data_IF_542018449762
#
_entry.id   IF_542018449762
#
_cell.length_a   1.000
_cell.length_b   1.000
_cell.length_c   1.000
_cell.angle_alpha   90.00
_cell.angle_beta   90.00
_cell.angle_gamma   90.00
#
_symmetry.space_group_name_H-M   'P 1'
#
loop_
_entity.id
_entity.type
_entity.pdbx_description
1 polymer ?
#
# COMPACT_ATOMS: atom_id res chain seq x y z
N UNK A 1 3.75 20.37 3.81
CA UNK A 1 2.99 19.18 3.31
C UNK A 1 1.24 19.63 4.06
N UNK A 2 0.42 19.72 3.26
CA UNK A 2 -1.04 20.05 3.27
C UNK A 2 -1.44 18.88 4.60
N UNK A 3 -2.16 19.28 5.53
CA UNK A 3 -2.83 18.62 6.77
C UNK A 3 -3.84 17.67 6.09
N UNK A 4 -3.59 16.52 6.92
CA UNK A 4 -4.82 15.83 6.68
C UNK A 4 -5.97 15.04 7.96
N UNK A 5 -5.67 16.95 8.84
CA UNK A 5 -6.70 16.70 9.57
C UNK A 5 -8.32 16.60 9.28
N UNK A 6 -8.88 16.36 10.38
CA UNK A 6 -10.16 15.50 9.99
C UNK A 6 -10.68 14.78 8.56
N UNK A 7 -9.68 14.74 7.75
CA UNK A 7 -9.83 13.92 6.20
C UNK A 7 -10.01 12.16 6.83
N UNK A 8 -10.79 11.63 6.15
CA UNK A 8 -11.59 10.07 6.39
C UNK A 8 -10.31 9.36 5.10
N UNK A 9 -10.02 8.46 6.07
CA UNK A 9 -9.09 7.40 4.96
C UNK A 9 -9.43 6.19 5.43
N UNK A 10 -9.95 5.05 4.28
CA UNK A 10 -10.74 3.92 4.00
C UNK A 10 -9.51 2.92 3.84
N UNK A 11 -8.81 2.37 4.53
CA UNK A 11 -7.69 1.56 4.27
C UNK A 11 -7.53 0.15 4.30
N UNK A 12 -7.20 -0.38 3.70
CA UNK A 12 -7.12 -2.17 3.60
C UNK A 12 -6.34 -2.49 3.78
N UNK A 13 -6.49 -3.94 4.42
CA UNK A 13 -5.16 -4.43 5.36
C UNK A 13 -4.46 -3.79 6.02
N UNK A 14 -5.00 -2.51 6.95
CA UNK A 14 -4.17 -2.04 7.65
C UNK A 14 -3.96 -2.32 8.99
N UNK A 15 -4.28 -3.60 9.67
CA UNK A 15 -4.00 -4.18 10.93
C UNK A 15 -2.29 -4.38 11.47
N UNK A 16 -1.72 -4.09 10.12
CA UNK A 16 -0.19 -4.51 10.54
C UNK A 16 0.70 -3.89 9.36
N UNK A 17 1.95 -3.63 9.48
CA UNK A 17 2.55 -3.30 8.09
C UNK A 17 2.76 -2.14 7.56
N UNK A 18 3.04 -1.95 6.20
CA UNK A 18 2.47 -0.69 5.66
C UNK A 18 1.08 0.28 5.52
N UNK A 19 -0.24 -0.91 5.74
CA UNK A 19 -1.09 0.13 5.53
C UNK A 19 -1.41 0.78 7.37
N UNK A 20 -0.59 -0.13 8.62
CA UNK A 20 -0.58 0.43 9.49
C UNK A 20 0.11 1.92 9.52
N UNK A 21 1.05 1.47 9.07
CA UNK A 21 1.95 2.84 9.43
C UNK A 21 1.54 3.95 8.93
N UNK A 22 0.55 3.99 7.06
CA UNK A 22 0.32 4.71 6.15
C UNK A 22 -0.96 5.62 7.41
N UNK A 23 -1.73 4.84 7.79
CA UNK A 23 -2.62 5.02 8.80
C UNK A 23 -2.41 5.70 10.46
N UNK A 24 -1.00 5.25 10.90
CA UNK A 24 -0.29 6.27 12.08
C UNK A 24 0.30 7.45 11.52
N UNK A 25 0.71 7.37 9.97
CA UNK A 25 1.17 8.69 9.59
C UNK A 25 0.12 9.91 9.49
N UNK A 26 -1.43 9.57 8.94
CA UNK A 26 -2.10 10.45 8.76
C UNK A 26 -2.92 10.84 9.99
N UNK A 27 -2.75 10.16 11.26
CA UNK A 27 -3.24 9.58 12.53
C UNK A 27 -2.52 11.35 13.04
N UNK A 28 -1.33 11.49 12.91
CA UNK A 28 -0.54 12.41 13.53
C UNK A 28 -1.13 13.66 13.19
N UNK A 29 -1.53 14.06 11.95
CA UNK A 29 -2.29 14.80 11.43
C UNK A 29 -3.89 15.20 12.22
N UNK A 30 -4.10 14.40 12.84
CA UNK A 30 -5.76 14.13 13.38
C UNK A 30 -6.46 13.77 12.40
N UNK A 31 -5.86 12.76 11.18
CA UNK A 31 -7.02 12.20 10.48
C UNK A 31 -8.18 10.91 11.27
N UNK A 32 -9.39 10.75 10.60
CA UNK A 32 -10.04 9.82 10.39
C UNK A 32 -9.78 8.26 9.87
N UNK A 33 -9.59 6.73 10.34
CA UNK A 33 -8.66 6.03 9.71
C UNK A 33 -9.96 4.46 10.19
N UNK A 34 -10.59 3.99 8.94
CA UNK A 34 -11.35 3.12 8.99
C UNK A 34 -10.29 1.83 8.66
N UNK A 35 -10.33 0.96 9.24
CA UNK A 35 -9.33 -0.08 9.28
C UNK A 35 -10.02 -1.59 8.80
N UNK A 36 -10.32 -1.56 7.46
CA UNK A 36 -10.92 -2.70 6.87
C UNK A 36 -9.60 -3.60 6.32
N UNK A 37 -10.24 -4.94 7.29
CA UNK A 37 -8.94 -6.16 7.22
C UNK A 37 -9.72 -7.19 8.23
N UNK A 38 -9.25 -8.43 8.22
CA UNK A 38 -9.78 -9.67 8.57
C UNK A 38 -9.39 -10.00 9.61
N UNK A 39 -8.28 -9.63 10.08
CA UNK A 39 -7.77 -9.92 11.44
C UNK A 39 -7.89 -9.00 12.73
N UNK A 40 -9.63 -10.07 13.59
CA UNK A 40 -9.89 -9.29 14.97
C UNK A 40 -9.32 -10.06 16.08
N UNK A 41 -8.94 -11.54 15.37
CA UNK A 41 -8.37 -12.06 16.49
C UNK A 41 -6.62 -11.98 16.47
N UNK A 42 -6.18 -12.29 17.56
CA UNK A 42 -4.56 -12.59 17.65
C UNK A 42 -4.20 -13.49 16.93
N UNK A 43 -3.23 -13.79 16.17
CA UNK A 43 -2.92 -15.34 15.16
C UNK A 43 -1.72 -15.44 16.04
N UNK A 44 -1.14 -16.86 15.79
CA UNK A 44 0.10 -16.50 16.31
C UNK A 44 1.70 -16.66 15.69
N UNK A 45 1.46 -16.43 14.30
CA UNK A 45 2.83 -16.29 13.03
C UNK A 45 2.25 -14.87 12.59
N UNK A 46 1.05 -14.08 13.50
CA UNK A 46 1.00 -12.65 12.84
C UNK A 46 0.83 -11.75 14.02
N UNK A 47 1.75 -10.92 13.83
CA UNK A 47 1.39 -9.50 14.80
C UNK A 47 0.52 -8.64 14.43
N UNK A 48 -0.74 -8.30 15.45
CA UNK A 48 -1.33 -7.04 15.33
C UNK A 48 -2.94 -7.86 14.76
N UNK A 49 -3.90 -7.09 15.21
CA UNK A 49 -5.26 -6.79 14.98
C UNK A 49 -5.73 -5.52 14.50
N UNK A 50 -6.97 -5.97 14.24
CA UNK A 50 -7.92 -4.14 13.94
C UNK A 50 -7.78 -3.40 14.69
N UNK A 51 -8.20 -4.29 16.22
CA UNK A 51 -8.01 -3.49 17.54
C UNK A 51 -7.03 -3.24 17.83
N UNK A 52 -5.52 -3.80 18.08
CA UNK A 52 -4.50 -3.18 18.31
C UNK A 52 -3.86 -2.38 17.44
N UNK A 53 -4.17 -2.17 16.08
CA UNK A 53 -3.62 -1.08 14.86
C UNK A 53 -4.67 0.24 15.43
N UNK A 54 -6.40 0.08 15.49
CA UNK A 54 -7.10 1.26 16.03
C UNK A 54 -6.36 1.98 17.52
N UNK A 55 -5.63 0.91 18.49
CA UNK A 55 -5.50 1.70 19.50
C UNK A 55 -3.80 2.37 18.90
N UNK A 56 -3.07 1.88 18.37
CA UNK A 56 -1.88 2.46 17.79
C UNK A 56 -2.33 3.61 17.35
N UNK A 57 -3.29 3.78 16.44
CA UNK A 57 -3.39 5.07 15.77
C UNK A 57 -4.43 5.96 16.30
N UNK A 58 -5.17 5.95 17.63
CA UNK A 58 -5.06 6.71 18.65
C UNK A 58 -4.38 6.91 19.55
N UNK A 59 -3.52 6.31 19.71
CA UNK A 59 -2.20 7.12 20.70
C UNK A 59 -1.17 8.11 19.49
N UNK A 60 -1.32 8.05 18.31
CA UNK A 60 -0.79 8.76 17.34
C UNK A 60 -1.69 9.79 16.98
N UNK A 61 -2.83 10.12 17.69
CA UNK A 61 -3.24 11.25 17.60
C UNK A 61 -4.47 11.64 16.97
N UNK A 62 -4.77 10.13 16.06
CA UNK A 62 -6.05 9.95 14.72
C UNK A 62 -7.52 9.36 15.72
N UNK A 63 -8.54 9.32 15.01
CA UNK A 63 -9.42 8.29 15.24
C UNK A 63 -10.03 7.23 14.48
N UNK A 64 -9.80 6.18 15.34
CA UNK A 64 -9.99 4.45 14.80
C UNK A 64 -11.06 4.21 14.43
N UNK A 65 -11.90 3.13 12.89
CA UNK A 65 -12.75 2.50 13.27
C UNK A 65 -12.33 0.92 12.87
N UNK A 66 -12.23 0.24 14.10
CA UNK A 66 -11.67 -1.25 13.21
C UNK A 66 -12.97 -2.19 12.61
N UNK A 67 -13.03 -2.58 11.40
CA UNK A 67 -13.36 -2.93 10.86
C UNK A 67 -13.34 -4.26 10.39
N UNK A 68 -14.07 -5.58 10.57
CA UNK A 68 -13.65 -6.59 10.15
C UNK A 68 -14.54 -6.96 8.84
N UNK A 69 -13.68 -6.75 7.80
CA UNK A 69 -13.67 -6.78 6.56
C UNK A 69 -13.13 -7.83 5.30
N UNK A 70 -13.75 -8.98 5.23
CA UNK A 70 -12.92 -9.70 3.59
C UNK A 70 -12.63 -8.79 2.55
N UNK A 71 -11.79 -8.41 1.56
CA UNK A 71 -12.35 -7.43 0.60
C UNK A 71 -12.62 -8.32 -1.04
N UNK A 72 -12.57 -9.31 -0.28
CA UNK A 72 -13.28 -10.56 -1.72
C UNK A 72 -14.96 -10.75 -1.20
N UNK A 73 -15.12 -10.40 -0.74
CA UNK A 73 -17.01 -10.20 -0.43
C UNK A 73 -17.37 -8.70 -0.32
N UNK A 74 -18.46 -8.86 -1.24
CA UNK A 74 -18.93 -7.64 -2.14
C UNK A 74 -20.12 -7.18 -0.86
N UNK A 75 -20.60 -7.94 -0.50
CA UNK A 75 -21.53 -7.88 0.99
C UNK A 75 -20.53 -6.78 1.82
N UNK A 76 -19.27 -7.51 2.58
CA UNK A 76 -18.84 -7.02 3.87
C UNK A 76 -18.22 -5.31 3.01
N UNK A 77 -17.62 -5.69 1.93
CA UNK A 77 -17.16 -4.34 2.13
C UNK A 77 -17.96 -2.87 1.29
N UNK A 78 -19.57 -3.59 1.56
CA UNK A 78 -20.57 -2.62 1.00
C UNK A 78 -20.96 -2.46 2.58
N UNK A 79 -21.09 -3.47 3.30
CA UNK A 79 -21.01 -2.61 4.68
C UNK A 79 -19.87 -2.44 5.74
N UNK A 80 -18.68 -2.73 5.58
CA UNK A 80 -17.44 -1.77 5.63
C UNK A 80 -17.35 -0.40 5.23
N UNK A 81 -18.08 0.12 4.13
CA UNK A 81 -18.05 1.41 3.74
C UNK A 81 -19.13 2.23 3.96
N UNK A 82 -20.40 1.34 4.44
CA UNK A 82 -21.35 2.42 4.61
C UNK A 82 -21.21 2.87 6.02
N UNK A 83 -20.86 1.70 6.94
CA UNK A 83 -20.37 2.06 8.70
C UNK A 83 -19.16 3.48 8.96
N UNK A 84 -18.24 3.19 7.77
CA UNK A 84 -17.22 4.41 7.69
C UNK A 84 -17.87 5.74 7.49
N UNK A 85 -18.55 5.50 6.71
CA UNK A 85 -19.21 6.98 6.12
C UNK A 85 -20.50 7.18 7.15
N UNK A 86 -21.41 6.40 7.71
CA UNK A 86 -22.32 6.68 8.75
C UNK A 86 -21.70 7.10 10.21
N UNK A 87 -20.45 6.86 10.44
CA UNK A 87 -19.50 7.33 11.63
C UNK A 87 -18.80 8.18 11.35
N UNK A 88 -18.15 8.87 10.03
CA UNK A 88 -17.32 10.07 9.79
C UNK A 88 -17.63 10.49 8.70
N UNK A 89 -19.15 10.70 7.88
CA UNK A 89 -19.62 11.16 7.36
C UNK A 89 -19.03 11.35 6.13
N UNK A 90 -17.67 10.80 5.45
CA UNK A 90 -17.96 10.66 4.06
C UNK A 90 -16.33 9.75 3.91
N UNK A 91 -15.67 9.85 3.04
CA UNK A 91 -14.67 9.11 2.45
C UNK A 91 -13.67 10.18 1.73
N UNK A 92 -12.31 10.17 1.87
CA UNK A 92 -12.01 11.49 1.10
C UNK A 92 -10.51 10.37 0.72
N UNK A 93 -10.11 9.68 1.42
CA UNK A 93 -8.78 9.15 0.44
C UNK A 93 -9.29 7.37 0.79
N UNK A 94 -9.02 6.45 -0.03
CA UNK A 94 -8.98 5.05 -0.14
C UNK A 94 -7.79 4.37 -0.70
N UNK A 95 -7.46 3.79 0.16
CA UNK A 95 -6.05 2.82 0.17
C UNK A 95 -6.06 1.41 -0.24
N UNK A 96 -5.86 0.85 -1.14
CA UNK A 96 -5.74 -0.33 -1.55
C UNK A 96 -4.43 -0.83 -1.20
N UNK A 97 -4.40 -1.91 0.14
CA UNK A 97 -2.56 -2.00 0.79
C UNK A 97 -2.99 -3.42 1.03
N UNK A 98 -4.35 -3.87 1.18
CA UNK A 98 -4.58 -5.48 1.24
C UNK A 98 -3.62 -6.54 0.46
N UNK A 99 -2.91 -7.21 0.28
CA UNK A 99 -2.30 -8.40 -0.48
C UNK A 99 -2.40 -9.59 -0.14
N UNK A 100 -2.48 -10.42 -1.23
CA UNK A 100 -1.74 -11.92 -1.07
C UNK A 100 -0.45 -11.97 -1.53
N UNK A 101 0.67 -12.54 -1.38
CA UNK A 101 1.85 -13.09 -2.04
C UNK A 101 1.96 -14.97 -1.99
N UNK A 102 2.32 -14.98 -3.24
CA UNK A 102 2.81 -16.35 -3.62
C UNK A 102 3.95 -16.12 -4.65
N UNK A 103 5.42 -16.84 -4.21
CA UNK A 103 6.57 -16.51 -5.01
C UNK A 103 6.52 -18.00 -5.87
N UNK A 104 5.66 -18.78 -6.65
CA UNK A 104 5.57 -20.01 -6.95
C UNK A 104 5.64 -19.91 -8.78
N UNK A 105 6.82 -20.52 -8.97
CA UNK A 105 6.67 -21.08 -10.67
C UNK A 105 5.08 -21.61 -11.20
N UNK A 106 5.23 -21.23 -12.29
CA UNK A 106 3.74 -21.89 -12.75
C UNK A 106 3.24 -23.19 -12.58
N UNK A 107 4.43 -24.61 -12.94
CA UNK A 107 3.65 -25.61 -12.19
C UNK A 107 3.89 -26.15 -10.77
N UNK A 108 4.29 -25.08 -10.13
CA UNK A 108 4.14 -25.45 -8.54
C UNK A 108 3.08 -24.29 -7.64
N UNK A 109 2.44 -23.93 -8.62
CA UNK A 109 1.55 -22.61 -8.29
C UNK A 109 0.07 -23.36 -8.44
N UNK A 110 -0.20 -23.81 -6.89
CA UNK A 110 -1.68 -23.92 -6.54
C UNK A 110 -2.82 -23.31 -7.01
N UNK A 111 -4.15 -23.73 -7.44
CA UNK A 111 -4.98 -22.67 -7.94
C UNK A 111 -5.62 -22.20 -6.64
N UNK A 112 -6.06 -22.45 -6.01
CA UNK A 112 -6.45 -22.05 -4.60
C UNK A 112 -5.85 -20.72 -4.16
N UNK A 113 -4.39 -20.71 -4.41
CA UNK A 113 -3.43 -19.56 -4.01
C UNK A 113 -3.25 -18.72 -4.81
N UNK A 114 -3.34 -19.25 -6.25
CA UNK A 114 -3.87 -18.18 -7.42
C UNK A 114 -4.94 -17.33 -7.58
N UNK A 115 -6.03 -18.13 -7.20
CA UNK A 115 -7.37 -17.47 -6.98
C UNK A 115 -7.92 -16.63 -5.88
N UNK A 116 -6.68 -16.53 -4.52
CA UNK A 116 -6.59 -15.92 -3.23
C UNK A 116 -5.79 -14.75 -3.83
N UNK A 117 -5.10 -14.72 -4.47
CA UNK A 117 -4.23 -13.57 -5.53
C UNK A 117 -5.07 -12.97 -6.39
N UNK A 118 -5.46 -13.11 -6.93
CA UNK A 118 -6.28 -12.55 -8.25
C UNK A 118 -7.68 -12.47 -7.54
N UNK A 119 -8.27 -12.45 -6.67
CA UNK A 119 -9.22 -12.48 -5.51
C UNK A 119 -8.72 -10.79 -4.68
N UNK A 120 -8.10 -11.34 -4.21
CA UNK A 120 -7.29 -9.93 -2.97
C UNK A 120 -7.48 -8.83 -3.76
N UNK A 121 -5.94 -9.25 -4.96
CA UNK A 121 -4.98 -8.36 -5.34
C UNK A 121 -6.00 -7.22 -6.51
N UNK A 122 -6.23 -8.06 -7.47
CA UNK A 122 -6.92 -7.30 -8.41
C UNK A 122 -8.51 -7.25 -8.44
N UNK A 123 -9.05 -8.12 -8.15
CA UNK A 123 -10.83 -8.27 -7.91
C UNK A 123 -10.97 -7.35 -6.64
N UNK A 124 -9.99 -7.38 -5.44
CA UNK A 124 -10.81 -6.80 -4.46
C UNK A 124 -10.19 -5.16 -4.29
N UNK A 125 -9.28 -4.62 -5.28
CA UNK A 125 -8.79 -3.54 -5.41
C UNK A 125 -10.26 -2.80 -6.20
N UNK A 126 -10.32 -3.62 -7.54
CA UNK A 126 -11.29 -2.80 -7.82
C UNK A 126 -12.54 -2.86 -7.10
N UNK A 127 -12.92 -3.59 -6.54
CA UNK A 127 -14.24 -3.54 -5.94
C UNK A 127 -14.31 -2.61 -4.80
N UNK A 128 -13.31 -2.79 -4.02
CA UNK A 128 -13.15 -1.83 -2.55
C UNK A 128 -12.57 -0.13 -3.46
N UNK A 129 -12.36 0.19 -4.32
CA UNK A 129 -12.31 1.57 -5.24
C UNK A 129 -13.46 1.46 -5.63
N UNK A 130 -14.12 1.03 -6.20
CA UNK A 130 -15.58 1.22 -6.58
C UNK A 130 -16.67 1.16 -5.77
N UNK A 131 -16.41 0.73 -4.57
CA UNK A 131 -17.38 0.95 -3.43
C UNK A 131 -17.20 2.14 -2.69
N UNK A 132 -16.22 2.76 -2.77
CA UNK A 132 -15.92 4.05 -2.10
C UNK A 132 -16.00 4.94 -2.98
N UNK A 133 -16.46 4.79 -4.24
CA UNK A 133 -16.16 5.96 -5.36
C UNK A 133 -17.37 6.80 -5.28
N UNK A 134 -18.61 6.75 -4.73
CA UNK A 134 -19.63 7.51 -4.95
C UNK A 134 -19.45 8.83 -3.55
N UNK A 135 -18.38 8.43 -2.75
CA UNK A 135 -18.13 9.06 -1.35
C UNK A 135 -16.77 10.37 -2.03
N UNK A 136 -15.88 9.31 -2.73
CA UNK A 136 -14.66 9.89 -2.91
C UNK A 136 -15.12 11.49 -4.11
N UNK A 137 -16.44 11.09 -4.66
CA UNK A 137 -16.52 12.12 -5.71
C UNK A 137 -17.13 13.51 -4.84
N UNK A 138 -17.43 13.01 -3.91
CA UNK A 138 -18.31 14.28 -2.98
C UNK A 138 -16.84 14.93 -1.95
N UNK A 139 -15.46 14.32 -1.97
CA UNK A 139 -14.56 15.29 -1.41
C UNK A 139 -13.47 16.00 -1.84
N UNK A 140 -13.21 16.82 -1.21
CA UNK A 140 -13.04 18.11 -1.62
C UNK A 140 -11.46 18.39 -2.60
N UNK A 141 -10.49 17.23 -2.18
CA UNK A 141 -9.55 16.36 -2.61
C UNK A 141 -9.15 15.19 -2.69
N UNK A 142 -9.74 14.64 -3.76
CA UNK A 142 -9.90 12.85 -3.30
C UNK A 142 -9.04 12.17 -4.25
N UNK A 143 -8.28 11.14 -3.10
CA UNK A 143 -7.10 10.10 -3.57
C UNK A 143 -7.57 8.59 -3.56
N UNK A 144 -6.86 8.07 -4.73
CA UNK A 144 -7.18 6.21 -4.74
C UNK A 144 -4.99 6.03 -4.50
N UNK A 145 -5.18 5.41 -3.73
CA UNK A 145 -3.69 5.04 -3.50
C UNK A 145 -3.82 3.71 -3.60
N UNK A 146 -3.02 2.67 -4.46
CA UNK A 146 -2.53 1.30 -4.93
C UNK A 146 -1.37 0.53 -4.36
N UNK A 147 -1.05 -0.02 -3.43
CA UNK A 147 0.10 -0.80 -3.22
C UNK A 147 0.66 -1.17 -4.36
N UNK A 148 0.47 -0.99 -5.69
CA UNK A 148 0.97 -1.57 -6.63
C UNK A 148 2.59 -0.82 -7.69
N UNK A 149 2.89 -2.37 -8.14
CA UNK A 149 4.22 -1.67 -9.22
C UNK A 149 3.92 -0.90 -10.25
N UNK A 150 5.43 -0.58 -11.18
CA UNK A 150 4.95 0.38 -12.23
C UNK A 150 4.93 -0.40 -13.18
N UNK A 151 4.63 -0.13 -14.37
CA UNK A 151 3.69 -1.17 -15.54
C UNK A 151 5.80 -1.37 -16.45
N UNK A 152 6.03 -1.88 -15.87
CA UNK A 152 7.68 -2.40 -16.42
C UNK A 152 7.62 -4.19 -17.27
N UNK A 153 6.87 -3.97 -18.53
CA UNK A 153 6.70 -5.75 -19.03
C UNK A 153 7.87 -6.29 -19.41
N UNK A 154 8.99 -5.94 -18.89
CA UNK A 154 10.12 -6.89 -18.96
C UNK A 154 9.87 -8.18 -18.73
N UNK A 155 10.47 -9.41 -18.90
CA UNK A 155 9.80 -10.74 -18.78
C UNK A 155 10.59 -11.10 -17.65
N UNK A 156 11.14 -10.60 -17.02
CA UNK A 156 12.17 -10.82 -15.50
C UNK A 156 11.12 -10.72 -14.54
N UNK A 157 10.43 -9.93 -14.80
CA UNK A 157 9.52 -9.42 -13.89
C UNK A 157 8.23 -10.79 -13.54
N UNK A 158 7.78 -11.94 -14.68
CA UNK A 158 6.64 -12.70 -14.97
C UNK A 158 7.15 -13.80 -14.48
N UNK A 159 9.22 -14.25 -15.22
CA UNK A 159 9.27 -15.29 -15.11
C UNK A 159 9.63 -15.69 -13.23
N UNK A 160 9.39 -17.13 -13.25
CA UNK A 160 9.44 -17.31 -11.66
C UNK A 160 8.13 -17.38 -10.64
N UNK A 161 7.13 -16.34 -10.62
CA UNK A 161 6.47 -15.76 -10.05
C UNK A 161 4.94 -15.68 -11.23
N UNK A 162 4.92 -15.71 -12.23
CA UNK A 162 3.71 -15.63 -12.93
C UNK A 162 2.45 -15.33 -12.50
N UNK A 163 1.62 -15.96 -11.63
CA UNK A 163 0.55 -15.55 -10.87
C UNK A 163 0.76 -14.36 -10.14
N UNK A 164 1.28 -14.29 -9.44
CA UNK A 164 1.76 -12.70 -8.29
C UNK A 164 1.99 -11.46 -9.19
N UNK A 165 2.84 -11.93 -10.49
CA UNK A 165 2.94 -10.89 -11.18
C UNK A 165 1.80 -10.38 -11.71
N UNK A 166 0.94 -11.29 -12.14
CA UNK A 166 -0.52 -11.16 -13.27
C UNK A 166 -1.38 -10.06 -12.08
N UNK A 167 -1.13 -10.86 -11.07
CA UNK A 167 -2.32 -10.02 -9.59
C UNK A 167 -1.64 -8.87 -8.83
N UNK A 168 -0.51 -8.74 -9.33
CA UNK A 168 0.40 -7.04 -8.93
C UNK A 168 -0.30 -6.04 -10.25
N UNK A 169 0.09 -6.91 -11.55
CA UNK A 169 0.07 -5.83 -12.77
C UNK A 169 -1.47 -5.60 -12.63
N UNK A 170 -2.20 -6.45 -12.27
CA UNK A 170 -3.75 -6.43 -12.02
C UNK A 170 -4.12 -5.02 -11.49
N UNK A 171 -3.96 -4.85 -10.33
CA UNK A 171 -3.78 -3.71 -9.51
C UNK A 171 -3.09 -2.28 -10.41
N UNK A 172 -2.37 -2.48 -10.92
CA UNK A 172 -1.25 -1.36 -11.72
C UNK A 172 -2.54 -1.05 -13.12
N UNK A 173 -3.01 -1.67 -13.70
CA UNK A 173 -3.93 -1.82 -14.73
C UNK A 173 -5.15 -0.85 -14.10
N UNK A 174 -5.58 -1.42 -12.78
CA UNK A 174 -6.61 -0.45 -12.54
C UNK A 174 -6.35 0.85 -12.52
N UNK A 175 -4.95 1.10 -11.64
CA UNK A 175 -4.43 2.54 -11.56
C UNK A 175 -4.88 3.00 -12.84
N UNK A 176 -3.96 2.94 -14.03
CA UNK A 176 -4.19 3.23 -15.27
C UNK A 176 -5.64 3.54 -16.06
N UNK A 177 -6.69 2.38 -15.98
CA UNK A 177 -7.44 2.84 -16.06
C UNK A 177 -8.58 3.76 -15.88
N UNK A 178 -8.57 3.50 -14.05
CA UNK A 178 -9.29 4.36 -12.96
C UNK A 178 -8.72 5.80 -13.70
N UNK A 179 -7.40 6.13 -13.28
CA UNK A 179 -7.19 6.98 -13.27
C UNK A 179 -7.49 8.41 -14.73
N UNK A 180 -7.90 8.16 -15.94
CA UNK A 180 -8.16 8.47 -17.18
C UNK A 180 -10.19 8.19 -17.39
N UNK A 181 -10.53 7.16 -16.60
CA UNK A 181 -12.46 7.54 -16.23
C UNK A 181 -12.24 8.43 -15.49
N UNK A 182 -12.22 8.56 -14.28
CA UNK A 182 -12.25 9.02 -13.03
C UNK A 182 -11.61 10.50 -13.08
N UNK A 183 -11.27 11.31 -14.16
CA UNK A 183 -10.44 12.81 -14.01
C UNK A 183 -11.38 13.57 -14.47
N UNK A 184 -12.60 13.37 -14.59
CA UNK A 184 -13.85 14.25 -15.17
C UNK A 184 -14.51 14.29 -13.68
N UNK A 185 -14.40 13.44 -12.83
CA UNK A 185 -14.76 13.55 -11.20
C UNK A 185 -13.73 14.10 -10.51
N UNK A 186 -12.54 14.34 -10.74
CA UNK A 186 -11.59 15.05 -9.72
C UNK A 186 -11.08 14.34 -9.05
N UNK A 187 -10.82 13.04 -9.60
CA UNK A 187 -10.78 11.68 -8.52
C UNK A 187 -9.25 11.57 -8.64
N UNK A 188 -8.24 11.71 -7.87
CA UNK A 188 -6.98 11.27 -8.38
C UNK A 188 -6.44 9.56 -8.37
N UNK A 189 -6.32 9.04 -9.00
CA UNK A 189 -5.53 7.14 -8.97
C UNK A 189 -4.02 6.97 -9.37
N UNK A 190 -3.33 6.76 -7.66
CA UNK A 190 -1.48 6.54 -8.23
C UNK A 190 -1.42 5.24 -7.74
N UNK A 191 -0.19 4.59 -8.21
CA UNK A 191 0.22 3.48 -7.38
C UNK A 191 1.35 4.24 -6.37
N UNK A 192 2.19 3.41 -5.78
CA UNK A 192 3.29 3.92 -4.83
C UNK A 192 3.74 2.55 -4.69
N UNK A 193 4.87 2.04 -4.82
CA UNK A 193 5.78 0.91 -4.63
C UNK A 193 7.19 1.01 -4.03
N UNK A 194 7.97 0.15 -3.22
CA UNK A 194 8.53 0.54 -2.36
C UNK A 194 9.85 0.46 -3.44
N UNK A 195 11.23 0.94 -3.29
CA UNK A 195 12.02 0.47 -4.02
C UNK A 195 13.14 -0.55 -3.71
N UNK A 196 13.19 -0.78 -2.01
CA UNK A 196 13.72 -1.83 -1.53
C UNK A 196 12.45 -2.27 -0.96
N UNK A 197 12.99 -4.04 0.10
CA UNK A 197 12.17 -4.35 0.80
C UNK A 197 11.43 -3.88 1.81
N UNK A 198 10.69 -4.07 2.67
CA UNK A 198 9.89 -3.12 3.36
C UNK A 198 9.97 -4.58 4.95
N UNK A 199 10.58 -3.96 6.24
CA UNK A 199 10.33 -4.47 7.19
C UNK A 199 8.80 -5.07 7.47
N UNK A 200 8.49 -6.39 7.08
CA UNK A 200 6.88 -6.76 6.94
C UNK A 200 6.78 -8.19 7.40
N UNK A 201 5.79 -8.45 8.41
CA UNK A 201 5.37 -10.25 8.45
C UNK A 201 5.20 -10.85 7.04
N UNK A 202 5.86 -10.29 5.69
CA UNK A 202 5.72 -10.58 4.54
C UNK A 202 6.71 -11.48 4.35
N UNK A 203 7.63 -9.89 4.09
CA UNK A 203 9.19 -10.32 4.42
C UNK A 203 9.55 -11.35 4.92
N UNK A 204 9.69 -11.16 6.25
CA UNK A 204 9.91 -12.31 7.18
C UNK A 204 9.43 -13.50 7.62
N UNK A 205 8.17 -13.66 6.94
CA UNK A 205 7.76 -14.82 6.72
C UNK A 205 7.72 -15.84 5.62
N UNK A 206 7.96 -15.16 4.43
CA UNK A 206 7.09 -15.93 2.99
C UNK A 206 8.85 -15.25 2.46
N UNK A 207 9.63 -14.09 1.89
CA UNK A 207 10.74 -14.38 1.53
C UNK A 207 11.65 -14.91 1.67
N UNK A 208 12.42 -13.69 3.17
CA UNK A 208 14.08 -13.98 3.34
C UNK A 208 14.34 -13.83 4.63
N UNK A 209 13.10 -14.02 5.80
CA UNK A 209 13.71 -14.00 7.41
C UNK A 209 14.26 -12.90 7.68
N UNK A 210 14.79 -12.70 9.10
CA UNK A 210 15.50 -12.38 9.59
C UNK A 210 16.68 -11.10 9.01
N UNK A 211 17.37 -12.33 8.10
CA UNK A 211 18.26 -11.52 7.11
C UNK A 211 17.41 -10.28 6.20
N UNK A 212 16.69 -10.90 5.50
CA UNK A 212 16.30 -10.06 4.47
C UNK A 212 15.37 -8.59 5.13
N UNK A 213 14.94 -8.65 6.67
CA UNK A 213 14.31 -7.59 7.50
C UNK A 213 15.51 -6.71 7.86
N UNK A 214 16.41 -7.47 8.37
CA UNK A 214 17.64 -6.26 8.45
C UNK A 214 18.23 -5.33 7.17
N UNK A 215 18.34 -5.83 5.86
CA UNK A 215 18.36 -5.39 5.06
C UNK A 215 17.33 -4.33 4.40
N UNK A 216 16.12 -4.55 4.78
CA UNK A 216 14.92 -3.79 4.38
C UNK A 216 15.06 -1.91 5.34
N UNK A 217 13.55 -1.58 4.41
CA UNK A 217 13.50 0.07 5.06
C UNK A 217 11.91 -0.48 6.28
N UNK A 218 12.20 0.07 6.84
CA UNK A 218 10.77 0.60 7.62
C UNK A 218 9.68 0.76 6.62
N UNK A 219 8.38 0.36 7.12
CA UNK A 219 6.68 0.86 6.40
C UNK A 219 6.89 2.22 6.49
N UNK A 220 7.71 3.08 7.66
CA UNK A 220 7.16 4.70 7.51
C UNK A 220 7.94 5.59 6.17
N UNK A 221 8.81 5.26 5.15
CA UNK A 221 9.13 5.42 4.15
C UNK A 221 7.88 5.52 3.34
N UNK A 222 6.73 4.35 2.61
CA UNK A 222 5.68 4.22 1.91
C UNK A 222 4.61 5.34 2.86
N UNK A 223 4.50 5.40 4.32
CA UNK A 223 3.63 6.41 5.01
C UNK A 223 4.10 7.80 4.54
N UNK A 224 5.55 7.60 4.59
CA UNK A 224 5.76 9.38 4.27
C UNK A 224 5.36 9.79 2.86
N UNK A 225 5.59 8.69 1.87
CA UNK A 225 5.15 9.02 0.65
C UNK A 225 3.93 9.14 0.32
N UNK A 226 2.93 7.92 0.83
CA UNK A 226 1.61 8.01 0.67
C UNK A 226 1.25 9.89 1.39
N UNK A 227 1.57 9.81 2.95
CA UNK A 227 1.36 11.42 3.04
C UNK A 227 1.26 12.37 2.38
N UNK A 228 2.77 12.28 1.17
CA UNK A 228 2.89 13.30 0.30
C UNK A 228 2.32 13.11 -0.92
N UNK A 229 1.70 12.00 -1.47
CA UNK A 229 0.67 11.66 -2.35
C UNK A 229 -0.62 12.27 -1.93
N UNK A 230 -1.49 12.42 -0.87
CA UNK A 230 -2.48 12.88 -0.16
C UNK A 230 -2.85 14.21 -0.17
N UNK A 231 -0.83 14.98 -0.24
CA UNK A 231 -0.99 16.20 0.01
C UNK A 231 -1.13 16.78 -1.50
N UNK A 232 -1.01 16.41 -2.76
CA UNK A 232 -0.86 16.64 -3.97
C UNK A 232 -2.27 17.10 -4.35
N UNK A 233 -2.43 18.19 -5.31
CA UNK A 233 -4.04 18.70 -5.94
C UNK A 233 -4.54 17.31 -6.83
N UNK A 234 -5.77 16.14 -6.17
CA UNK A 234 -5.99 15.48 -7.02
C UNK A 234 -6.58 15.82 -8.64
N UNK A 235 -6.93 17.14 -8.55
CA UNK A 235 -7.26 17.45 -9.83
C UNK A 235 -5.84 16.92 -11.17
N UNK A 236 -4.76 17.06 -10.15
CA UNK A 236 -3.48 17.54 -11.34
C UNK A 236 -2.38 16.34 -11.43
N UNK A 237 -2.95 15.35 -10.07
CA UNK A 237 -1.70 14.76 -9.60
C UNK A 237 -2.36 12.93 -9.72
N UNK A 238 -2.43 12.58 -10.85
CA UNK A 238 -3.45 11.29 -11.58
C UNK A 238 -2.74 10.20 -12.01
N UNK A 239 -2.20 9.16 -11.90
CA UNK A 239 -2.06 8.26 -13.08
C UNK A 239 -0.36 8.12 -12.96
N UNK A 240 0.05 8.64 -11.99
CA UNK A 240 1.09 8.40 -11.83
C UNK A 240 1.88 6.75 -10.52
N UNK A 241 2.36 5.91 -10.85
CA UNK A 241 3.43 5.03 -10.84
C UNK A 241 4.57 5.72 -9.86
N UNK A 242 4.70 5.79 -8.63
CA UNK A 242 5.48 6.31 -7.52
C UNK A 242 6.31 5.07 -6.80
N UNK A 243 7.83 5.67 -7.15
CA UNK A 243 8.83 5.09 -5.98
C UNK A 243 8.87 5.53 -4.67
N UNK A 244 9.01 5.16 -3.75
CA UNK A 244 9.00 5.96 -2.31
C UNK A 244 9.87 6.65 -2.18
N UNK A 245 10.74 6.05 -2.62
CA UNK A 245 12.45 6.91 -2.01
C UNK A 245 12.36 8.47 -3.31
N UNK A 246 12.16 7.66 -4.38
CA UNK A 246 12.33 9.05 -5.63
C UNK A 246 11.14 9.99 -5.28
N UNK A 247 9.96 9.76 -5.25
CA UNK A 247 8.77 10.99 -5.13
C UNK A 247 9.40 11.67 -3.83
N UNK A 248 9.42 11.39 -2.68
CA UNK A 248 10.26 11.63 -1.56
C UNK A 248 11.42 12.72 -1.70
N UNK A 249 11.89 12.44 -2.52
CA UNK A 249 13.54 13.20 -2.83
C UNK A 249 13.24 14.37 -3.61
N UNK A 250 12.01 13.41 -5.11
CA UNK A 250 11.79 14.61 -5.89
C UNK A 250 11.04 15.94 -5.66
N UNK A 251 9.54 15.18 -4.75
CA UNK A 251 8.95 16.08 -4.77
C UNK A 251 8.74 16.53 -3.49
N UNK A 252 9.57 15.76 -2.61
CA UNK A 252 9.33 16.07 -1.10
C UNK A 252 10.29 16.38 -0.23
N UNK A 253 11.40 16.89 -1.18
CA UNK A 253 12.40 17.45 -0.57
C UNK A 253 13.69 16.44 0.29
N UNK A 254 13.43 14.94 0.27
CA UNK A 254 14.39 14.36 1.50
C UNK A 254 15.57 14.16 0.72
N UNK A 255 16.44 14.11 1.47
CA UNK A 255 17.92 13.92 1.29
C UNK A 255 18.37 12.62 2.18
N UNK A 256 17.81 12.63 3.18
CA UNK A 256 18.61 11.31 3.97
C UNK A 256 17.57 10.75 4.23
N UNK A 257 17.81 9.58 4.20
CA UNK A 257 17.20 8.02 3.70
C UNK A 257 17.39 7.01 5.22
N UNK A 258 18.53 7.65 6.06
CA UNK A 258 19.24 6.55 6.68
C UNK A 258 18.81 6.32 7.96
N UNK A 259 17.25 7.10 8.32
CA UNK A 259 16.53 6.86 9.24
C UNK A 259 15.72 5.72 9.33
N UNK A 260 15.45 5.22 7.65
CA UNK A 260 14.25 4.43 7.34
C UNK A 260 15.03 2.72 7.44
N UNK A 261 16.27 2.81 7.49
CA UNK A 261 17.05 1.85 7.55
C UNK A 261 16.24 1.17 8.83
N UNK A 262 16.22 -0.57 9.02
CA UNK A 262 16.28 -1.42 9.55
C UNK A 262 17.49 -1.53 10.84
N UNK A 263 18.72 -1.87 9.75
CA UNK A 263 19.98 -2.18 10.10
C UNK A 263 21.11 -1.13 9.26
N UNK A 264 21.48 -0.26 9.80
CA UNK A 264 22.64 0.68 8.76
C UNK A 264 23.83 0.20 8.42
N UNK A 265 24.41 -1.03 9.07
CA UNK A 265 25.50 -1.78 8.76
C UNK A 265 25.10 -2.70 7.50
N UNK A 266 24.06 -2.98 7.16
CA UNK A 266 23.32 -4.08 6.16
C UNK A 266 23.14 -3.30 4.89
N UNK A 267 23.49 -3.79 3.52
CA UNK A 267 22.79 -3.29 2.50
C UNK A 267 21.76 -3.56 2.41
N UNK A 268 21.24 -2.42 1.78
CA UNK A 268 19.86 -2.64 1.36
C UNK A 268 19.23 -3.21 0.19
N UNK A 269 18.39 -4.00 0.44
CA UNK A 269 17.66 -4.98 -0.76
C UNK A 269 16.99 -4.37 -1.92
N UNK A 270 16.94 -4.70 -3.06
CA UNK A 270 15.91 -4.41 -4.02
C UNK A 270 14.68 -5.30 -3.62
N UNK A 271 13.52 -4.43 -4.00
CA UNK A 271 12.35 -5.15 -4.36
C UNK A 271 11.88 -5.43 -5.51
N UNK A 272 11.01 -5.90 -5.69
CA UNK A 272 10.85 -6.53 -7.28
C UNK A 272 9.76 -6.06 -8.01
N UNK A 273 9.44 -5.65 -9.09
CA UNK A 273 9.11 -4.73 -10.25
C UNK A 273 9.83 -3.08 -10.16
N UNK A 274 11.04 -3.00 -9.60
CA UNK A 274 11.66 -2.02 -10.02
C UNK A 274 12.70 -1.55 -11.07
N UNK A 275 11.30 -0.73 -11.95
CA UNK A 275 12.27 -0.04 -13.28
C UNK A 275 14.16 -0.43 -13.47
N UNK A 276 14.40 -0.97 -14.51
CA UNK A 276 15.93 -0.53 -14.69
C UNK A 276 16.62 0.44 -14.53
N UNK A 277 15.89 1.41 -15.05
CA UNK A 277 16.21 2.70 -15.36
C UNK A 277 15.87 3.91 -14.45
N UNK A 278 15.15 3.00 -13.19
CA UNK A 278 14.89 3.70 -12.19
C UNK A 278 16.14 3.88 -11.48
N UNK A 279 16.44 5.40 -11.01
CA UNK A 279 17.89 5.23 -10.00
C UNK A 279 17.37 5.77 -8.91
N UNK A 280 18.13 5.50 -7.77
CA UNK A 280 18.06 5.66 -6.44
C UNK A 280 18.29 7.37 -6.37
N UNK A 281 17.50 7.95 -5.16
CA UNK A 281 18.41 9.49 -4.80
C UNK A 281 19.78 9.45 -4.66
N UNK A 282 20.46 10.64 -4.99
CA UNK A 282 21.78 10.26 -4.58
C UNK A 282 21.94 10.12 -2.80
N UNK A 283 23.40 9.21 -2.78
CA UNK A 283 24.01 8.61 -1.51
C UNK A 283 23.03 7.62 -1.11
N UNK A 284 22.12 6.84 -1.80
CA UNK A 284 21.41 5.59 -1.62
C UNK A 284 22.06 4.17 -2.02
N UNK A 285 22.51 3.24 -1.50
CA UNK A 285 22.95 2.36 -1.66
C UNK A 285 21.75 1.08 -1.81
N UNK A 286 22.05 0.32 -3.34
CA UNK A 286 21.15 -0.70 -2.97
C UNK A 286 21.68 -1.66 -3.33
N UNK A 287 22.22 -3.12 -2.68
CA UNK A 287 22.45 -4.65 -2.77
C UNK A 287 22.50 -4.92 -4.53
N UNK A 288 23.28 -5.39 -5.04
CA UNK A 288 23.03 -6.50 -6.26
C UNK A 288 22.24 -7.69 -5.97
N UNK A 289 21.10 -7.73 -6.91
CA UNK A 289 20.66 -9.18 -6.79
C UNK A 289 21.86 -10.42 -6.62
N UNK A 290 23.20 -10.30 -7.02
CA UNK A 290 24.04 -11.14 -6.92
C UNK A 290 24.42 -11.21 -5.50
N UNK A 291 24.50 -10.18 -4.34
CA UNK A 291 25.25 -9.92 -3.44
C UNK A 291 24.17 -10.65 -2.28
N UNK A 292 22.80 -10.87 -3.00
CA UNK A 292 22.48 -11.15 -1.81
C UNK A 292 21.63 -12.66 -1.44
N UNK A 293 22.67 -13.92 -2.32
CA UNK A 293 22.78 -14.87 -2.70
C UNK A 293 23.82 -15.79 -1.26
#
# INVERSE_FOLDING_TARGET
MTSLKNKTLFITGASRGIGLAIAKRAARDGAKVAIAAKTAEPHPKLEGTIHSAAKEIQDAGGIALPIVCDIRDEEQVARAVALTVSTFGGIDICVNNASAISLTNTGATDMKRFDLMMGINTRGTFLVTKSCLPHLKRASNPHVLMMSPPLDMHPRWFGGHVAYSIAKYGMSLCVLGMAEELKKDGVAVNALWPRTTIATSAIKNVLGGEKLISMSRSAEILADAAHLVFSQPSKTFSGNFLIDDTFLHDVGGVTDFEHYRIDKTMPLAPDFFVPADSKPPLGVKIARISELA
#
